data_IF_132284701724
#
_entry.id   IF_132284701724
#
_cell.length_a   1.000
_cell.length_b   1.000
_cell.length_c   1.000
_cell.angle_alpha   90.00
_cell.angle_beta   90.00
_cell.angle_gamma   90.00
#
_symmetry.space_group_name_H-M   'P 1'
#
loop_
_entity.id
_entity.type
_entity.pdbx_description
1 polymer ?
#
# COMPACT_ATOMS: atom_id res chain seq x y z
N UNK A 1 -8.67 -13.07 3.08
CA UNK A 1 -9.36 -11.96 2.07
C UNK A 1 -8.68 -11.34 1.79
N UNK A 2 -8.31 -10.99 0.95
CA UNK A 2 -7.76 -9.18 0.39
C UNK A 2 -8.42 -8.24 0.71
N UNK A 3 -7.99 -7.05 1.84
CA UNK A 3 -8.21 -5.49 2.10
C UNK A 3 -8.00 -4.64 0.61
N UNK A 4 -9.02 -4.10 0.69
CA UNK A 4 -9.49 -3.21 -0.30
C UNK A 4 -9.30 -2.04 0.24
N UNK A 5 -8.89 -0.89 -0.88
CA UNK A 5 -8.21 0.54 -0.25
C UNK A 5 -8.89 1.02 0.51
N UNK A 6 -10.77 0.75 0.46
CA UNK A 6 -11.45 1.37 1.21
C UNK A 6 -10.96 1.23 2.44
N UNK A 7 -10.82 -0.56 2.95
CA UNK A 7 -11.07 -0.79 4.59
C UNK A 7 -9.46 -0.77 4.91
N UNK A 8 -8.29 -0.49 4.07
CA UNK A 8 -7.04 0.00 5.03
C UNK A 8 -7.30 1.53 5.06
N UNK A 9 -8.11 2.35 3.95
CA UNK A 9 -8.28 3.83 3.88
C UNK A 9 -9.30 3.45 5.88
N UNK A 10 -10.11 3.35 5.61
CA UNK A 10 -11.00 2.84 7.37
C UNK A 10 -9.89 2.98 8.42
N UNK A 11 -9.12 1.47 8.68
CA UNK A 11 -7.99 1.46 9.97
C UNK A 11 -7.23 2.43 9.91
N UNK A 12 -6.73 3.10 8.81
CA UNK A 12 -5.65 3.96 9.05
C UNK A 12 -5.88 5.22 9.85
N UNK A 13 -7.28 5.66 9.64
CA UNK A 13 -8.09 7.03 9.71
C UNK A 13 -8.42 6.83 11.64
N UNK A 14 -8.40 5.48 12.10
CA UNK A 14 -8.53 4.93 13.35
C UNK A 14 -7.20 5.46 14.06
N UNK A 15 -5.69 5.69 13.68
CA UNK A 15 -4.56 5.80 14.19
C UNK A 15 -4.00 7.19 14.52
N UNK A 16 -3.15 7.68 15.15
CA UNK A 16 -2.30 8.66 14.79
C UNK A 16 -1.73 9.23 13.77
N UNK A 17 -2.21 9.97 12.97
CA UNK A 17 -1.88 10.93 11.56
C UNK A 17 -0.50 11.08 11.61
N UNK A 18 0.43 10.85 12.68
CA UNK A 18 2.00 11.37 12.75
C UNK A 18 2.57 10.07 13.03
N UNK A 19 1.76 8.95 13.27
CA UNK A 19 2.62 7.91 13.25
C UNK A 19 3.33 6.87 11.94
N UNK A 20 4.58 6.97 12.21
CA UNK A 20 5.32 5.88 10.79
C UNK A 20 4.59 4.37 10.47
N UNK A 21 4.21 4.11 9.36
CA UNK A 21 3.21 3.27 9.04
C UNK A 21 4.90 1.92 8.25
N UNK A 22 4.81 0.92 8.50
CA UNK A 22 5.81 0.09 8.16
C UNK A 22 5.06 -1.61 7.79
N UNK A 23 5.87 -2.31 7.17
CA UNK A 23 5.18 -3.68 6.59
C UNK A 23 5.66 -4.49 7.21
N UNK A 24 4.98 -5.83 8.22
CA UNK A 24 5.21 -6.77 8.77
C UNK A 24 6.75 -7.42 8.36
N UNK A 25 7.68 -6.66 7.30
CA UNK A 25 8.61 -7.27 6.95
C UNK A 25 9.63 -6.31 6.90
N UNK A 26 10.86 -7.02 6.98
CA UNK A 26 12.43 -6.09 6.60
C UNK A 26 12.29 -4.55 6.93
N UNK A 27 11.65 -4.04 7.83
CA UNK A 27 11.87 -2.83 8.08
C UNK A 27 11.08 -1.61 6.49
N UNK A 28 10.15 -2.33 6.23
CA UNK A 28 10.43 -1.77 4.55
C UNK A 28 8.34 -0.40 4.91
N UNK A 29 8.75 0.07 4.28
CA UNK A 29 7.23 1.39 4.28
C UNK A 29 6.83 1.34 3.05
N UNK A 30 5.33 1.66 2.83
CA UNK A 30 4.70 1.82 1.99
C UNK A 30 5.12 3.16 0.98
N UNK A 31 5.21 2.87 -0.65
CA UNK A 31 5.68 4.14 -1.42
C UNK A 31 4.42 4.35 -1.85
N UNK A 32 4.25 4.45 -3.47
CA UNK A 32 3.14 5.01 -4.00
C UNK A 32 2.56 3.49 -4.55
N UNK A 33 0.97 4.11 -4.89
CA UNK A 33 -0.15 2.99 -5.47
C UNK A 33 0.40 3.07 -6.57
N UNK A 34 0.33 1.84 -7.99
CA UNK A 34 0.73 1.20 -8.93
C UNK A 34 -0.37 0.25 -9.40
N UNK A 35 -0.61 -0.01 -10.49
CA UNK A 35 -1.21 -0.88 -11.48
C UNK A 35 -0.30 -2.28 -10.52
N UNK A 36 -1.42 -3.32 -10.25
CA UNK A 36 -0.97 -4.86 -10.06
C UNK A 36 -0.70 -5.51 -11.05
N UNK A 37 0.91 -6.24 -11.58
CA UNK A 37 1.20 -6.73 -12.82
C UNK A 37 0.02 -7.84 -12.81
N UNK A 38 -0.27 -8.74 -12.30
CA UNK A 38 -1.21 -9.71 -12.07
C UNK A 38 -2.23 -9.89 -13.20
N UNK A 39 -3.04 -8.61 -12.62
CA UNK A 39 -4.37 -8.17 -13.58
C UNK A 39 -4.45 -6.69 -14.19
N UNK A 40 -3.84 -6.18 -13.74
CA UNK A 40 -3.55 -4.55 -14.07
C UNK A 40 -4.94 -3.62 -13.54
N UNK A 41 -6.08 -4.24 -13.46
CA UNK A 41 -7.24 -3.76 -13.37
C UNK A 41 -7.10 -3.50 -11.27
N UNK A 42 -6.49 -4.12 -11.07
CA UNK A 42 -6.07 -3.90 -9.64
C UNK A 42 -5.10 -3.19 -8.96
N UNK A 43 -4.83 -2.36 -7.80
CA UNK A 43 -3.89 -1.75 -7.75
C UNK A 43 -2.96 -2.73 -6.86
N UNK A 44 -1.89 -2.29 -6.75
CA UNK A 44 -1.01 -2.40 -5.72
C UNK A 44 -0.23 -1.54 -5.20
N UNK A 45 -0.02 -1.52 -3.65
CA UNK A 45 0.90 -0.06 -2.90
C UNK A 45 2.82 -0.80 -2.96
N UNK A 46 3.27 0.40 -3.33
CA UNK A 46 4.70 -0.07 -3.13
C UNK A 46 5.33 -0.15 -1.86
N UNK A 47 6.63 -0.84 -2.43
CA UNK A 47 7.39 -0.89 -0.64
C UNK A 47 8.62 -0.66 -1.09
N UNK A 48 9.08 0.30 -0.24
CA UNK A 48 10.96 0.33 0.26
C UNK A 48 11.44 0.14 1.63
N UNK A 49 12.75 -0.13 1.53
CA UNK A 49 13.15 -0.49 2.85
C UNK A 49 13.47 1.07 3.80
N UNK A 50 13.49 0.99 5.04
CA UNK A 50 13.63 2.47 5.56
C UNK A 50 15.10 2.10 6.43
N UNK A 51 15.92 3.54 6.87
CA UNK A 51 17.28 3.02 7.48
C UNK A 51 18.11 3.76 6.69
N UNK A 52 19.37 3.38 6.56
CA UNK A 52 20.87 3.45 6.34
C UNK A 52 20.75 2.42 4.92
N UNK A 53 20.55 1.95 4.54
CA UNK A 53 20.50 1.30 3.10
C UNK A 53 20.61 2.57 1.96
N UNK A 54 20.98 2.43 0.62
CA UNK A 54 21.02 3.28 -0.23
C UNK A 54 19.62 3.49 -0.85
N UNK A 55 19.12 2.53 -0.76
CA UNK A 55 17.35 2.41 -1.42
C UNK A 55 16.41 2.91 -0.23
N UNK A 56 17.21 3.42 0.86
CA UNK A 56 16.08 3.55 1.83
C UNK A 56 15.50 4.89 1.78
N UNK A 57 14.13 4.61 2.03
CA UNK A 57 13.12 5.89 2.21
C UNK A 57 12.77 5.99 3.86
N UNK A 58 12.78 7.61 4.41
CA UNK A 58 11.86 8.10 5.64
C UNK A 58 10.56 7.07 5.03
N UNK A 59 10.28 6.99 6.50
CA UNK A 59 9.29 6.03 6.79
C UNK A 59 8.22 7.26 6.70
N UNK A 60 6.99 6.61 5.87
CA UNK A 60 5.60 7.27 5.46
C UNK A 60 4.82 7.04 6.53
N UNK A 61 4.45 8.46 7.04
CA UNK A 61 3.34 8.59 8.37
C UNK A 61 2.02 8.12 7.72
N UNK A 62 1.41 7.78 8.81
CA UNK A 62 -0.27 7.57 8.46
C UNK A 62 -0.98 8.32 7.34
N UNK A 63 -0.60 10.12 8.09
CA UNK A 63 -1.42 10.98 7.31
C UNK A 63 -0.76 10.69 5.64
N UNK A 64 0.37 10.70 5.51
CA UNK A 64 0.87 10.37 3.83
C UNK A 64 0.75 9.16 3.21
N UNK A 65 0.16 8.39 4.04
CA UNK A 65 -0.53 6.51 3.23
C UNK A 65 -1.79 6.92 3.23
N UNK A 66 -2.80 7.81 4.09
CA UNK A 66 -3.73 8.03 3.56
C UNK A 66 -3.94 8.90 2.55
N UNK A 67 -3.30 10.31 2.42
CA UNK A 67 -3.23 11.07 1.19
C UNK A 67 -3.21 10.30 -0.28
N UNK A 68 -1.85 9.31 0.30
CA UNK A 68 -1.79 8.19 -1.16
C UNK A 68 -3.19 7.71 -1.67
N UNK A 69 -3.73 6.96 -0.94
CA UNK A 69 -4.50 6.16 -0.73
C UNK A 69 -6.01 6.82 -1.46
N UNK A 70 -6.02 7.82 -1.27
CA UNK A 70 -7.12 8.83 -1.32
C UNK A 70 -6.78 9.45 -2.71
N UNK A 71 -6.08 9.94 -2.99
CA UNK A 71 -5.26 10.38 -4.28
C UNK A 71 -5.82 9.12 -5.32
N UNK A 72 -5.19 7.62 -5.11
CA UNK A 72 -5.23 6.88 -5.82
C UNK A 72 -7.15 6.52 -6.31
N UNK A 73 -7.49 6.60 -5.65
CA UNK A 73 -9.12 6.71 -5.46
C UNK A 73 -9.81 7.73 -6.29
N UNK A 74 -9.13 8.96 -7.00
CA UNK A 74 -9.71 9.95 -7.62
C UNK A 74 -10.30 9.50 -8.88
N UNK A 75 -11.64 10.22 -9.07
CA UNK A 75 -12.40 9.53 -10.76
C UNK A 75 -11.39 9.78 -11.48
N UNK A 76 -10.21 10.55 -11.83
CA UNK A 76 -9.75 11.23 -12.66
C UNK A 76 -8.20 10.93 -12.71
N UNK A 77 -7.74 9.81 -12.23
CA UNK A 77 -6.38 9.39 -11.41
C UNK A 77 -6.30 8.08 -12.30
N UNK A 78 -5.70 8.32 -13.51
CA UNK A 78 -5.35 7.22 -14.43
C UNK A 78 -4.27 6.40 -13.91
N UNK A 79 -3.94 5.04 -14.12
CA UNK A 79 -2.65 4.34 -14.22
C UNK A 79 -2.74 3.54 -14.81
N UNK A 80 -1.37 3.01 -15.46
CA UNK A 80 -0.74 2.53 -16.49
C UNK A 80 -0.71 1.08 -16.37
N UNK A 81 -1.12 0.49 -17.14
CA UNK A 81 -0.64 -1.04 -17.10
C UNK A 81 0.88 -1.44 -17.61
N UNK A 82 1.55 -2.28 -16.98
CA UNK A 82 2.98 -2.63 -17.47
C UNK A 82 2.78 -2.71 -18.88
N UNK A 83 1.97 -3.61 -19.23
CA UNK A 83 2.04 -3.61 -20.79
C UNK A 83 0.71 -2.93 -21.53
N UNK A 84 0.32 -1.88 -21.22
CA UNK A 84 -0.71 -0.56 -21.39
C UNK A 84 -1.84 -1.17 -21.17
N UNK A 85 -2.58 -0.37 -21.50
CA UNK A 85 -4.12 0.34 -20.43
C UNK A 85 -3.75 1.04 -20.10
N UNK A 86 -5.49 1.79 -19.45
CA UNK A 86 -5.47 2.34 -18.49
C UNK A 86 -6.65 1.87 -17.98
N UNK A 87 -6.36 2.10 -16.06
CA UNK A 87 -7.02 1.99 -15.11
C UNK A 87 -7.53 2.85 -14.38
N UNK A 88 -8.78 2.50 -13.59
CA UNK A 88 -9.00 3.37 -12.36
C UNK A 88 -9.49 2.47 -10.98
N UNK A 89 -9.11 3.00 -9.99
CA UNK A 89 -9.28 2.33 -8.67
C UNK A 89 -10.72 3.19 -7.77
N UNK A 90 -10.97 2.13 -6.96
CA UNK A 90 -12.21 2.99 -6.13
C UNK A 90 -11.93 2.25 -4.62
N UNK A 91 -12.72 2.42 -3.40
CA UNK A 91 -12.43 1.87 -2.51
C UNK A 91 -13.10 0.55 -2.08
N UNK A 92 -13.42 -0.40 -3.29
CA UNK A 92 -13.60 -1.41 -3.01
C UNK A 92 -12.71 -2.09 -4.11
N UNK A 93 -11.48 -1.82 -4.72
CA UNK A 93 -10.51 -2.26 -5.35
C UNK A 93 -9.72 -3.41 -4.42
N UNK A 94 -9.65 -4.24 -4.41
CA UNK A 94 -8.60 -4.99 -3.59
C UNK A 94 -6.80 -4.32 -3.80
N UNK A 95 -6.15 -4.51 -2.79
CA UNK A 95 -5.03 -4.02 -2.76
C UNK A 95 -3.77 -4.44 -2.69
N UNK A 96 -2.95 -5.00 -3.59
CA UNK A 96 -1.90 -5.88 -3.71
C UNK A 96 -0.48 -5.36 -2.53
N UNK A 97 0.31 -5.94 -2.28
CA UNK A 97 1.81 -5.39 -2.20
C UNK A 97 2.75 -6.03 -2.87
N UNK A 98 3.39 -5.14 -3.94
CA UNK A 98 4.07 -5.13 -4.58
C UNK A 98 4.85 -3.86 -5.56
N UNK A 99 6.17 -4.30 -5.87
CA UNK A 99 6.51 -3.19 -7.05
C UNK A 99 6.03 -3.05 -7.94
N UNK A 100 6.18 -2.23 -8.73
CA UNK A 100 5.47 -1.87 -10.56
C UNK A 100 6.72 -2.96 -11.16
N UNK A 101 5.79 -3.95 -11.85
CA UNK A 101 6.77 -4.80 -12.44
C UNK A 101 6.82 -5.93 -12.20
N UNK A 102 6.35 -6.00 -10.74
CA UNK A 102 6.24 -7.64 -9.74
C UNK A 102 4.86 -8.11 -9.39
N UNK A 103 4.86 -8.95 -9.47
CA UNK A 103 3.27 -9.77 -8.39
C UNK A 103 4.14 -11.41 -7.98
N UNK A 104 4.15 -11.05 -6.81
CA UNK A 104 4.38 -11.94 -5.46
C UNK A 104 3.03 -12.63 -5.32
N UNK A 105 1.98 -12.39 -5.24
CA UNK A 105 0.52 -12.77 -4.82
C UNK A 105 0.79 -11.93 -3.65
N UNK A 106 0.95 -11.42 -3.08
CA UNK A 106 1.16 -10.62 -1.23
C UNK A 106 0.24 -9.56 -1.42
N UNK A 107 -0.55 -10.18 -0.32
CA UNK A 107 -1.75 -9.16 0.14
C UNK A 107 -1.88 -8.44 1.70
N UNK A 108 -2.79 -7.43 2.20
CA UNK A 108 -3.10 -7.07 3.19
C UNK A 108 -3.94 -7.67 3.61
N UNK A 109 -3.65 -8.33 5.08
CA UNK A 109 -4.68 -9.01 5.38
C UNK A 109 -5.42 -8.30 6.79
N UNK A 110 -3.92 -7.43 7.82
CA UNK A 110 -4.63 -6.58 8.68
C UNK A 110 -4.19 -5.31 8.80
N UNK A 111 -4.26 -4.48 9.77
CA UNK A 111 -3.55 -3.62 10.28
C UNK A 111 -3.29 -3.54 11.82
N UNK A 112 -1.76 -2.82 12.75
CA UNK A 112 -1.94 -3.07 13.80
C UNK A 112 -1.39 -2.02 14.65
N UNK A 113 -1.82 -1.03 14.92
CA UNK A 113 -1.50 0.15 15.55
C UNK A 113 -0.95 -0.19 16.89
N UNK A 114 0.62 -0.25 16.94
CA UNK A 114 1.55 -0.28 18.03
C UNK A 114 1.66 0.87 18.44
N UNK A 115 0.87 1.01 19.61
CA UNK A 115 0.74 2.61 20.29
C UNK A 115 2.59 3.15 20.58
N UNK A 116 3.46 3.00 20.78
CA UNK A 116 4.51 2.95 20.88
C UNK A 116 5.76 2.91 19.61
N UNK A 117 5.30 1.68 18.92
CA UNK A 117 6.30 1.71 17.65
C UNK A 117 5.82 2.07 16.16
N UNK A 118 4.31 2.53 16.29
CA UNK A 118 3.96 3.02 15.44
C UNK A 118 2.90 1.86 14.12
N UNK A 119 2.32 1.70 13.31
CA UNK A 119 1.65 1.56 12.27
C UNK A 119 1.94 0.29 11.67
N UNK A 120 1.73 -1.03 12.03
CA UNK A 120 2.18 -2.33 11.08
C UNK A 120 0.91 -2.71 10.34
N UNK A 121 1.05 -2.77 9.02
CA UNK A 121 0.56 -3.77 7.94
C UNK A 121 1.17 -4.73 7.64
N UNK A 122 -0.35 -6.02 8.34
CA UNK A 122 0.56 -7.21 7.82
C UNK A 122 -0.05 -7.77 6.62
N UNK A 123 1.01 -8.15 6.12
CA UNK A 123 0.82 -9.35 5.21
C UNK A 123 0.72 -10.53 4.98
N UNK A 124 -0.06 -11.24 4.15
CA UNK A 124 0.21 -12.79 4.04
C UNK A 124 0.65 -12.93 2.18
N UNK A 125 1.50 -13.75 1.54
CA UNK A 125 1.47 -14.04 0.36
C UNK A 125 0.14 -15.60 0.40
N UNK A 126 -0.87 -15.41 -0.50
CA UNK A 126 -1.89 -16.28 -1.00
C UNK A 126 -1.06 -17.26 -1.91
N UNK A 127 -1.28 -18.72 -2.07
CA UNK A 127 -1.05 -19.49 -2.45
C UNK A 127 -1.61 -19.54 -4.32
#
# INVERSE_FOLDING_TARGET
MTMTIGQLLDKQRTADPSAHVYFDFCNTTPTTVASWRGIYAEPAIGWAPTGYTEQAIQAKTVGELIAELEQAILPDMPFGGWKGGTYYYDLTSPLHVDNRGDCTNTSIVDVVDDEVYGVTIVTERKE
#
